data_IF_774026458824
#
_entry.id   IF_774026458824
#
_cell.length_a   1.000
_cell.length_b   1.000
_cell.length_c   1.000
_cell.angle_alpha   90.00
_cell.angle_beta   90.00
_cell.angle_gamma   90.00
#
_symmetry.space_group_name_H-M   'P 1'
#
loop_
_entity.id
_entity.type
_entity.pdbx_description
1 polymer ?
#
# COMPACT_ATOMS: atom_id res chain seq x y z
N UNK A 1 5.83 17.88 22.51
CA UNK A 1 4.65 18.64 23.73
C UNK A 1 3.72 19.08 22.56
N UNK A 2 2.42 18.41 22.41
CA UNK A 2 1.03 19.40 22.32
C UNK A 2 0.87 20.46 21.02
N UNK A 3 0.50 19.83 19.72
CA UNK A 3 -0.58 20.20 19.22
C UNK A 3 -1.34 19.08 18.79
N UNK A 4 -1.65 18.07 19.92
CA UNK A 4 -2.65 17.12 19.82
C UNK A 4 -3.86 18.08 19.44
N UNK A 5 -4.76 17.69 18.11
CA UNK A 5 -5.64 18.32 18.09
C UNK A 5 -6.73 17.80 18.84
N UNK A 6 -7.15 19.05 19.92
CA UNK A 6 -7.76 18.65 20.91
C UNK A 6 -9.53 19.12 20.67
N UNK A 7 -9.80 17.30 20.48
CA UNK A 7 -11.25 16.65 20.31
C UNK A 7 -11.74 17.11 21.41
N UNK A 8 -12.09 18.01 22.37
CA UNK A 8 -12.99 18.36 23.52
C UNK A 8 -14.31 16.99 23.54
N UNK A 9 -14.20 15.91 24.18
CA UNK A 9 -15.63 15.00 23.95
C UNK A 9 -16.34 15.22 25.73
N UNK A 10 -16.19 16.72 26.40
CA UNK A 10 -17.05 16.26 27.94
C UNK A 10 -17.40 17.81 27.83
N UNK A 11 -18.12 18.27 28.82
CA UNK A 11 -18.20 19.89 28.72
C UNK A 11 -17.00 20.68 29.74
N UNK A 12 -16.83 19.57 30.55
CA UNK A 12 -15.54 20.09 30.81
C UNK A 12 -14.60 20.89 29.92
N UNK A 13 -14.30 20.06 28.58
CA UNK A 13 -13.26 20.21 27.68
C UNK A 13 -13.36 21.67 27.39
N UNK A 14 -14.45 21.86 26.60
CA UNK A 14 -14.94 22.93 26.05
C UNK A 14 -14.98 24.12 26.75
N UNK A 15 -15.39 24.01 27.76
CA UNK A 15 -15.54 25.13 29.33
C UNK A 15 -14.05 25.50 29.61
N UNK A 16 -12.99 24.55 29.11
CA UNK A 16 -11.35 24.94 29.35
C UNK A 16 -11.12 25.97 28.44
N UNK A 17 -11.20 25.19 27.44
CA UNK A 17 -10.88 26.22 26.03
C UNK A 17 -11.74 27.24 25.73
N UNK A 18 -12.83 27.31 26.33
CA UNK A 18 -13.54 28.95 26.13
C UNK A 18 -12.82 29.98 27.60
N UNK A 19 -12.72 29.25 28.75
CA UNK A 19 -11.93 29.89 29.51
C UNK A 19 -10.55 30.55 29.17
N UNK A 20 -9.79 29.49 28.70
CA UNK A 20 -8.60 30.55 27.77
C UNK A 20 -8.52 31.06 26.71
N UNK A 21 -9.62 31.25 26.17
CA UNK A 21 -10.18 32.27 24.92
C UNK A 21 -10.41 33.55 25.44
N UNK A 22 -11.47 33.35 26.85
CA UNK A 22 -11.77 34.73 27.58
C UNK A 22 -10.87 35.00 28.49
N UNK A 23 -9.84 34.61 28.83
CA UNK A 23 -8.30 35.12 29.47
C UNK A 23 -7.52 35.63 28.87
N UNK A 24 -7.33 35.08 27.64
CA UNK A 24 -6.34 35.91 26.53
C UNK A 24 -7.00 36.60 25.91
N UNK A 25 -8.46 36.77 25.64
CA UNK A 25 -8.79 38.41 25.16
C UNK A 25 -8.73 39.54 26.80
N UNK A 26 -8.98 39.17 27.68
CA UNK A 26 -8.83 40.24 29.05
C UNK A 26 -7.49 40.26 30.12
N UNK A 27 -6.32 40.30 29.52
CA UNK A 27 -5.35 39.97 29.84
C UNK A 27 -4.91 41.33 31.02
N UNK A 28 -5.71 42.54 30.65
CA UNK A 28 -5.50 43.39 32.08
C UNK A 28 -6.91 43.39 33.07
N UNK A 29 -7.48 42.66 32.70
CA UNK A 29 -8.54 42.94 34.08
C UNK A 29 -8.27 41.61 35.11
N UNK A 30 -8.11 42.63 36.60
CA UNK A 30 -7.98 42.02 37.94
C UNK A 30 -9.24 41.26 38.55
N UNK A 31 -10.15 40.99 37.99
CA UNK A 31 -11.27 39.89 37.98
C UNK A 31 -11.69 38.83 37.11
N UNK A 32 -12.07 37.61 37.60
CA UNK A 32 -12.39 36.38 37.11
C UNK A 32 -13.10 36.42 36.29
N UNK A 33 -12.67 36.69 34.71
CA UNK A 33 -13.88 36.95 33.44
C UNK A 33 -14.71 35.25 33.35
N UNK A 34 -14.30 34.54 33.91
CA UNK A 34 -15.10 33.09 33.54
C UNK A 34 -15.88 33.16 34.63
N UNK A 35 -16.13 33.92 35.77
CA UNK A 35 -16.74 33.36 37.16
C UNK A 35 -18.14 33.69 36.13
N UNK A 36 -19.03 34.27 35.79
CA UNK A 36 -20.43 34.59 35.21
C UNK A 36 -20.79 33.36 34.29
N UNK A 37 -19.64 32.77 33.71
CA UNK A 37 -20.24 31.42 32.93
C UNK A 37 -20.09 30.63 33.61
N UNK A 38 -19.06 30.12 34.47
CA UNK A 38 -19.17 29.23 35.74
C UNK A 38 -20.53 29.22 36.51
N UNK A 39 -21.17 30.03 36.84
CA UNK A 39 -22.05 30.53 37.67
C UNK A 39 -23.36 29.84 36.55
N UNK A 40 -23.68 30.27 35.41
CA UNK A 40 -24.63 29.68 34.57
C UNK A 40 -24.40 28.05 34.42
N UNK A 41 -23.42 27.66 34.43
CA UNK A 41 -23.25 26.30 33.59
C UNK A 41 -23.42 25.70 35.55
N UNK A 42 -22.89 25.52 36.47
CA UNK A 42 -23.17 25.18 38.07
C UNK A 42 -24.38 25.08 38.44
N UNK A 43 -24.31 26.68 38.22
CA UNK A 43 -25.91 26.34 39.25
C UNK A 43 -27.37 26.64 38.97
N UNK A 44 -27.30 26.71 37.00
CA UNK A 44 -28.52 27.17 36.08
C UNK A 44 -28.10 25.95 35.16
N UNK A 45 -27.73 25.65 35.02
CA UNK A 45 -27.33 24.33 33.51
C UNK A 45 -27.23 22.85 34.21
N UNK A 46 -26.49 22.23 35.04
CA UNK A 46 -25.77 21.51 35.64
C UNK A 46 -27.02 20.67 36.22
N UNK A 47 -28.18 21.25 37.39
CA UNK A 47 -28.89 20.58 37.94
C UNK A 47 -29.71 19.58 37.05
N UNK A 48 -30.24 20.43 35.40
CA UNK A 48 -30.93 19.71 34.78
C UNK A 48 -30.71 18.36 34.19
N UNK A 49 -29.28 18.04 34.32
CA UNK A 49 -28.15 16.72 33.84
C UNK A 49 -27.66 16.00 35.32
N UNK A 50 -28.78 16.43 36.49
CA UNK A 50 -28.05 15.85 38.01
C UNK A 50 -27.61 16.35 38.87
N UNK A 51 -27.18 17.19 38.57
CA UNK A 51 -26.21 17.48 40.01
C UNK A 51 -26.90 18.50 40.63
N UNK A 52 -26.54 18.00 41.78
CA UNK A 52 -27.23 18.72 43.41
C UNK A 52 -27.49 20.34 43.18
N UNK A 53 -28.48 21.21 42.90
CA UNK A 53 -28.49 22.54 43.10
C UNK A 53 -28.14 23.11 44.15
N UNK A 54 -27.18 24.12 44.28
CA UNK A 54 -26.59 24.73 45.44
C UNK A 54 -27.37 25.55 46.26
N UNK A 55 -27.77 25.13 47.42
CA UNK A 55 -28.52 25.74 48.52
C UNK A 55 -28.26 27.35 48.77
N UNK A 56 -27.15 28.09 48.29
CA UNK A 56 -26.74 29.38 48.93
C UNK A 56 -26.66 29.95 47.60
N UNK A 57 -26.65 31.27 48.00
CA UNK A 57 -26.77 32.37 46.81
C UNK A 57 -25.51 32.73 46.57
N UNK A 58 -24.45 32.33 46.84
CA UNK A 58 -22.81 32.33 46.32
C UNK A 58 -22.32 30.86 46.27
N UNK A 59 -21.79 30.63 44.85
CA UNK A 59 -21.12 28.85 45.20
C UNK A 59 -19.98 29.04 45.81
N UNK A 60 -20.02 28.15 46.66
CA UNK A 60 -18.52 28.21 47.47
C UNK A 60 -17.65 27.53 46.68
N UNK A 61 -16.26 27.41 46.54
CA UNK A 61 -15.16 27.14 46.24
C UNK A 61 -15.46 25.36 46.34
N UNK A 62 -15.82 24.65 46.97
CA UNK A 62 -16.62 23.49 47.31
C UNK A 62 -17.32 22.99 45.94
N UNK A 63 -18.47 23.60 45.91
CA UNK A 63 -19.77 23.78 44.73
C UNK A 63 -18.92 23.71 43.75
N UNK A 64 -18.11 24.81 43.27
CA UNK A 64 -17.53 25.55 41.73
C UNK A 64 -16.37 23.90 41.79
N UNK A 65 -15.50 23.19 42.92
CA UNK A 65 -14.71 22.19 42.54
C UNK A 65 -15.41 20.49 42.08
N UNK A 66 -16.82 20.57 42.92
CA UNK A 66 -17.35 19.44 42.32
C UNK A 66 -18.82 19.78 41.03
N UNK A 67 -18.68 21.01 40.75
CA UNK A 67 -19.31 21.03 39.46
C UNK A 67 -18.60 21.20 38.19
N UNK A 68 -16.92 21.56 38.64
CA UNK A 68 -16.09 21.29 37.60
C UNK A 68 -16.24 19.58 37.04
N UNK A 69 -15.60 18.88 38.40
CA UNK A 69 -15.30 17.64 38.30
C UNK A 69 -16.74 17.05 37.83
N UNK A 70 -17.75 17.32 37.89
CA UNK A 70 -19.07 16.80 37.38
C UNK A 70 -19.52 17.01 35.63
N UNK A 71 -18.18 18.11 35.29
CA UNK A 71 -18.69 18.54 34.04
C UNK A 71 -17.45 17.23 33.12
N UNK A 72 -17.07 17.00 33.94
CA UNK A 72 -15.79 15.76 33.12
C UNK A 72 -16.78 14.32 32.40
N UNK A 73 -18.09 14.30 33.66
CA UNK A 73 -18.79 13.47 32.98
C UNK A 73 -19.99 13.86 32.03
N UNK A 74 -20.42 14.94 32.14
CA UNK A 74 -21.25 15.64 30.90
C UNK A 74 -20.62 14.98 29.17
N UNK A 75 -21.34 14.43 28.13
CA UNK A 75 -21.01 14.84 26.64
C UNK A 75 -21.36 16.47 26.45
N UNK A 76 -19.92 16.60 25.45
CA UNK A 76 -20.02 17.57 24.85
C UNK A 76 -21.55 17.83 24.34
N UNK A 77 -21.90 16.84 23.43
CA UNK A 77 -23.19 17.08 23.10
C UNK A 77 -24.67 17.24 23.31
N UNK A 78 -24.54 17.46 24.77
CA UNK A 78 -25.64 18.07 25.76
C UNK A 78 -25.36 19.50 25.19
N UNK A 79 -24.54 20.16 25.09
CA UNK A 79 -24.39 21.71 25.01
C UNK A 79 -25.41 21.66 23.85
N UNK A 80 -25.62 21.21 23.02
CA UNK A 80 -26.87 21.45 21.83
C UNK A 80 -28.61 22.16 22.60
N UNK A 81 -28.63 21.60 24.20
CA UNK A 81 -29.81 21.57 24.16
C UNK A 81 -29.60 22.71 25.60
N UNK A 82 -28.27 22.91 26.40
CA UNK A 82 -28.15 23.69 27.12
C UNK A 82 -29.02 25.03 27.49
N UNK A 83 -29.14 26.10 26.48
CA UNK A 83 -29.97 26.87 26.81
C UNK A 83 -31.63 26.96 27.12
N UNK A 84 -32.24 25.05 26.44
CA UNK A 84 -33.33 25.06 26.84
C UNK A 84 -33.45 24.28 28.47
N UNK A 85 -32.46 23.72 28.71
CA UNK A 85 -32.47 22.49 30.13
C UNK A 85 -31.93 24.49 31.10
N UNK A 86 -31.36 25.48 30.98
CA UNK A 86 -31.31 26.20 31.87
C UNK A 86 -32.51 26.86 31.38
N UNK A 87 -33.04 27.11 30.67
CA UNK A 87 -34.69 27.86 30.86
C UNK A 87 -35.42 27.14 32.07
N UNK A 88 -35.19 25.62 32.18
CA UNK A 88 -36.20 24.96 32.99
C UNK A 88 -35.87 24.66 34.12
N UNK A 89 -33.91 25.32 34.32
CA UNK A 89 -34.13 25.54 36.06
C UNK A 89 -34.21 26.69 36.20
N UNK A 90 -34.96 27.39 35.33
CA UNK A 90 -34.93 29.32 36.13
C UNK A 90 -36.12 29.01 36.53
N UNK A 91 -37.13 28.37 35.74
CA UNK A 91 -38.40 27.87 36.05
C UNK A 91 -38.73 27.42 37.01
N UNK A 92 -37.76 26.21 37.26
CA UNK A 92 -38.30 25.74 38.73
C UNK A 92 -37.72 26.51 39.96
N UNK A 93 -36.96 27.68 39.42
CA UNK A 93 -36.46 28.29 40.50
C UNK A 93 -37.38 29.76 40.68
N UNK A 94 -38.60 29.65 40.20
CA UNK A 94 -39.46 31.13 39.90
C UNK A 94 -38.83 32.19 39.50
N UNK A 95 -38.26 32.09 38.17
CA UNK A 95 -37.32 32.81 37.79
C UNK A 95 -36.66 33.81 37.67
N UNK A 96 -35.98 34.27 38.56
CA UNK A 96 -34.65 34.55 39.10
C UNK A 96 -34.62 35.82 38.12
N UNK A 97 -34.26 36.95 38.84
CA UNK A 97 -34.30 38.58 38.00
C UNK A 97 -32.57 38.13 37.85
N UNK A 98 -31.85 37.28 37.76
CA UNK A 98 -30.51 37.34 37.23
C UNK A 98 -30.58 36.05 36.22
N UNK A 99 -31.61 35.80 35.95
CA UNK A 99 -32.06 34.47 34.54
C UNK A 99 -31.44 35.25 33.14
N UNK A 100 -31.89 36.30 32.58
CA UNK A 100 -31.66 37.12 31.59
C UNK A 100 -29.79 37.06 31.37
N UNK A 101 -28.80 37.64 32.41
CA UNK A 101 -27.39 37.63 32.58
C UNK A 101 -26.62 36.26 32.48
N UNK A 102 -27.47 35.22 33.49
CA UNK A 102 -26.51 34.13 33.04
C UNK A 102 -26.96 33.14 32.08
N UNK A 103 -28.32 33.72 30.83
CA UNK A 103 -28.47 33.00 30.01
C UNK A 103 -27.20 33.69 29.29
N UNK A 104 -27.35 35.16 29.22
CA UNK A 104 -26.50 35.57 27.75
C UNK A 104 -24.86 34.94 27.90
N UNK A 105 -24.56 34.89 29.15
CA UNK A 105 -23.20 34.25 29.78
C UNK A 105 -23.21 32.80 28.71
N UNK A 106 -24.08 31.63 29.11
CA UNK A 106 -23.88 30.56 28.26
C UNK A 106 -24.46 30.83 26.84
N UNK A 107 -25.33 31.29 26.62
CA UNK A 107 -25.48 31.67 24.99
C UNK A 107 -23.80 31.63 24.21
N UNK A 108 -23.34 32.93 25.15
CA UNK A 108 -22.20 33.42 24.36
C UNK A 108 -21.07 32.06 24.41
N UNK A 109 -21.01 30.93 25.09
CA UNK A 109 -20.18 30.24 25.57
C UNK A 109 -20.42 29.16 24.40
N UNK A 110 -22.28 28.83 24.27
CA UNK A 110 -22.36 28.00 23.47
C UNK A 110 -22.07 28.44 21.79
N UNK A 111 -22.59 30.04 21.62
CA UNK A 111 -22.36 30.33 20.13
C UNK A 111 -20.74 30.42 20.26
N UNK A 112 -19.89 30.16 20.43
CA UNK A 112 -18.77 30.17 20.43
C UNK A 112 -18.31 29.17 19.98
N UNK A 113 -18.90 28.31 20.66
CA UNK A 113 -18.25 26.51 20.66
C UNK A 113 -18.88 26.63 19.20
N UNK A 114 -19.83 26.68 18.75
CA UNK A 114 -20.66 26.72 17.50
C UNK A 114 -19.67 26.88 16.06
N UNK A 115 -18.80 28.28 16.63
CA UNK A 115 -18.00 28.87 15.56
C UNK A 115 -16.92 28.02 15.43
N UNK A 116 -16.39 26.86 17.32
CA UNK A 116 -15.02 26.25 16.11
C UNK A 116 -14.80 25.34 15.46
N UNK A 117 -13.95 25.01 14.68
CA UNK A 117 -13.62 23.80 13.88
C UNK A 117 -13.95 22.51 14.73
N UNK A 118 -13.83 22.52 15.87
CA UNK A 118 -13.98 21.00 16.47
C UNK A 118 -15.42 20.73 16.38
N UNK A 119 -16.02 21.65 16.65
CA UNK A 119 -17.59 21.05 17.16
C UNK A 119 -18.55 20.68 16.82
N UNK A 120 -17.90 20.55 14.75
CA UNK A 120 -18.92 20.11 14.18
C UNK A 120 -18.95 17.86 14.09
N UNK A 121 -17.72 17.75 14.57
CA UNK A 121 -17.07 16.49 15.00
C UNK A 121 -17.46 15.98 16.17
N UNK A 122 -17.55 17.37 17.57
CA UNK A 122 -17.40 16.59 19.00
C UNK A 122 -19.00 16.86 18.99
N UNK A 123 -19.92 17.22 18.92
CA UNK A 123 -21.22 17.97 19.21
C UNK A 123 -21.87 16.40 18.15
N UNK A 124 -21.81 15.48 17.38
CA UNK A 124 -22.19 14.54 16.66
C UNK A 124 -22.24 13.21 17.82
N UNK A 125 -23.30 12.83 18.38
CA UNK A 125 -23.89 11.82 18.89
C UNK A 125 -23.51 10.60 18.49
N UNK A 126 -23.42 10.55 17.14
CA UNK A 126 -22.99 8.91 16.67
C UNK A 126 -21.97 9.72 15.24
N UNK A 127 -20.62 10.42 16.01
CA UNK A 127 -19.71 10.86 15.10
C UNK A 127 -18.71 9.27 14.37
N UNK A 128 -19.02 8.39 15.20
CA UNK A 128 -18.58 6.63 14.59
C UNK A 128 -18.71 5.99 13.44
N UNK A 129 -20.40 6.58 13.58
CA UNK A 129 -21.52 6.12 12.29
C UNK A 129 -21.11 6.76 10.84
N UNK A 130 -20.35 8.04 10.97
CA UNK A 130 -20.62 8.95 9.75
C UNK A 130 -19.25 9.39 9.41
N UNK A 131 -18.78 8.32 8.25
CA UNK A 131 -17.17 8.33 7.06
C UNK A 131 -17.13 10.07 6.61
N UNK A 132 -15.99 10.19 7.54
CA UNK A 132 -15.30 11.85 7.02
C UNK A 132 -15.55 11.62 5.51
N UNK A 133 -15.18 13.02 5.02
CA UNK A 133 -15.09 13.47 3.61
C UNK A 133 -14.04 12.28 2.58
N UNK A 134 -14.71 11.20 1.79
CA UNK A 134 -13.84 10.62 1.55
C UNK A 134 -12.76 10.94 0.36
N UNK A 135 -11.67 10.54 0.32
CA UNK A 135 -10.51 11.10 -0.82
C UNK A 135 -10.78 10.55 -1.74
N UNK A 136 -11.99 10.23 -2.49
CA UNK A 136 -12.25 9.59 -3.87
C UNK A 136 -12.23 10.98 -4.54
N UNK A 137 -11.15 11.34 -4.85
CA UNK A 137 -11.03 11.79 -6.21
C UNK A 137 -10.76 11.16 -6.96
N UNK A 138 -11.65 10.35 -8.13
CA UNK A 138 -11.27 9.63 -8.91
C UNK A 138 -10.24 10.23 -9.79
N UNK A 139 -9.89 10.59 -9.83
CA UNK A 139 -7.96 11.01 -10.86
C UNK A 139 -7.16 10.41 -9.53
N UNK A 140 -6.58 9.64 -10.14
CA UNK A 140 -4.97 8.99 -9.63
C UNK A 140 -4.95 10.45 -9.29
N UNK A 141 -4.60 11.12 -8.12
CA UNK A 141 -3.79 11.79 -7.55
C UNK A 141 -2.83 11.72 -8.02
N UNK A 142 -2.03 11.99 -8.72
CA UNK A 142 -0.22 11.90 -9.30
C UNK A 142 0.54 11.68 -8.03
N UNK A 143 0.37 10.95 -7.51
CA UNK A 143 1.18 10.65 -6.00
C UNK A 143 2.56 10.79 -6.58
N UNK A 144 2.66 12.04 -6.84
CA UNK A 144 4.15 13.17 -7.38
C UNK A 144 5.89 12.18 -6.95
N UNK A 145 4.97 11.30 -5.90
CA UNK A 145 6.36 10.52 -5.08
C UNK A 145 6.71 9.69 -6.49
N UNK A 146 7.72 10.06 -7.33
CA UNK A 146 8.49 8.90 -8.22
C UNK A 146 9.63 8.63 -7.46
N UNK A 147 10.15 7.51 -6.86
CA UNK A 147 11.24 6.74 -7.01
C UNK A 147 12.20 7.34 -7.94
N UNK A 148 11.77 7.50 -9.19
CA UNK A 148 12.45 7.82 -10.88
C UNK A 148 11.96 8.88 -11.19
N UNK A 149 13.05 9.44 -11.77
CA UNK A 149 12.85 10.33 -12.88
C UNK A 149 12.71 9.72 -14.21
N UNK A 150 11.85 9.10 -14.62
CA UNK A 150 11.03 8.37 -15.73
C UNK A 150 10.88 9.66 -16.84
N UNK A 151 12.01 9.82 -17.62
CA UNK A 151 12.03 10.73 -18.83
C UNK A 151 11.35 9.54 -20.12
N UNK A 152 10.25 9.68 -20.75
CA UNK A 152 9.54 9.13 -21.66
C UNK A 152 9.89 9.67 -23.26
N UNK A 153 11.20 9.90 -23.61
CA UNK A 153 11.95 10.32 -24.55
C UNK A 153 12.12 9.08 -25.84
N UNK A 154 12.38 9.09 -26.67
CA UNK A 154 12.80 7.75 -27.75
C UNK A 154 14.47 7.34 -27.56
N UNK A 155 14.80 8.09 -26.74
CA UNK A 155 16.29 7.68 -25.71
C UNK A 155 15.92 7.19 -24.69
N UNK A 156 14.84 7.10 -23.79
CA UNK A 156 14.62 6.60 -23.04
C UNK A 156 14.34 4.90 -22.94
N UNK A 157 14.62 4.23 -22.10
CA UNK A 157 15.18 2.71 -22.29
C UNK A 157 13.24 2.18 -21.66
N UNK A 158 12.21 3.47 -21.56
CA UNK A 158 10.93 2.99 -21.16
C UNK A 158 10.16 3.43 -22.26
N UNK A 159 10.46 4.21 -23.54
CA UNK A 159 10.21 4.17 -24.99
C UNK A 159 9.45 2.60 -25.84
N UNK A 160 8.27 2.01 -25.82
CA UNK A 160 8.24 1.19 -26.95
C UNK A 160 8.98 0.95 -27.76
N UNK A 161 9.92 0.07 -28.06
CA UNK A 161 10.50 -0.41 -29.40
C UNK A 161 9.88 -1.94 -29.29
N UNK A 162 9.58 -2.88 -28.67
CA UNK A 162 8.87 -4.00 -29.02
C UNK A 162 7.85 -3.92 -29.57
N UNK A 163 7.78 -5.33 -30.32
CA UNK A 163 6.40 -5.37 -31.18
C UNK A 163 5.13 -5.34 -30.66
N UNK A 164 4.10 -4.74 -30.63
CA UNK A 164 3.01 -4.34 -30.83
C UNK A 164 1.66 -5.83 -31.15
N UNK A 165 0.94 -5.84 -30.23
CA UNK A 165 -0.04 -7.05 -30.72
C UNK A 165 -0.58 -7.04 -32.20
N UNK A 166 -0.92 -6.12 -32.59
CA UNK A 166 -1.22 -6.23 -33.55
C UNK A 166 -0.28 -6.62 -35.11
N UNK A 167 1.41 -6.17 -34.48
CA UNK A 167 2.60 -6.43 -35.35
C UNK A 167 3.05 -7.25 -35.14
N UNK A 168 2.19 -8.48 -34.54
CA UNK A 168 3.03 -10.65 -34.45
C UNK A 168 2.29 -10.61 -34.96
N UNK A 169 2.65 -11.54 -36.14
CA UNK A 169 2.34 -12.35 -37.65
C UNK A 169 1.69 -13.93 -36.26
N UNK A 170 0.90 -14.26 -37.07
CA UNK A 170 0.33 -15.52 -36.45
C UNK A 170 1.16 -16.53 -36.06
N UNK A 171 2.45 -16.62 -37.26
CA UNK A 171 3.62 -17.82 -36.65
C UNK A 171 4.03 -17.82 -35.14
N UNK A 172 4.62 -16.48 -35.12
CA UNK A 172 5.22 -15.92 -34.55
C UNK A 172 4.43 -15.89 -32.88
N UNK A 173 3.30 -15.39 -33.10
CA UNK A 173 2.57 -15.57 -31.62
C UNK A 173 2.10 -17.15 -31.20
N UNK A 174 2.02 -18.21 -32.14
CA UNK A 174 1.98 -19.43 -31.49
C UNK A 174 3.41 -19.79 -31.29
N UNK A 175 4.58 -19.51 -31.79
CA UNK A 175 5.97 -19.81 -31.62
C UNK A 175 6.06 -19.05 -29.88
N UNK A 176 5.80 -18.23 -30.37
CA UNK A 176 5.69 -16.94 -28.69
C UNK A 176 5.33 -17.28 -27.18
N UNK A 177 3.48 -18.20 -27.60
CA UNK A 177 3.20 -19.31 -26.95
C UNK A 177 3.80 -20.28 -26.33
N UNK A 178 4.05 -20.83 -27.60
CA UNK A 178 5.19 -22.58 -27.18
C UNK A 178 6.07 -22.14 -26.06
N UNK A 179 7.04 -21.16 -26.44
CA UNK A 179 8.02 -20.13 -25.61
C UNK A 179 7.45 -20.14 -24.19
N UNK A 180 6.35 -19.44 -23.72
CA UNK A 180 5.37 -19.21 -22.81
C UNK A 180 5.52 -20.84 -21.57
N UNK A 181 4.61 -21.46 -22.42
CA UNK A 181 4.24 -22.87 -22.27
C UNK A 181 5.56 -23.71 -21.67
N UNK A 182 6.30 -23.84 -22.74
CA UNK A 182 7.61 -24.26 -22.26
C UNK A 182 8.27 -23.74 -20.61
N UNK A 183 8.32 -22.88 -20.34
CA UNK A 183 8.69 -22.51 -19.63
C UNK A 183 7.86 -22.32 -18.00
N UNK A 184 6.59 -22.97 -18.37
CA UNK A 184 5.62 -22.57 -17.22
C UNK A 184 4.99 -23.77 -16.93
N UNK A 185 5.02 -24.66 -17.74
CA UNK A 185 4.57 -25.97 -17.68
C UNK A 185 5.43 -26.87 -16.86
N UNK A 186 4.42 -27.88 -15.80
CA UNK A 186 5.28 -28.76 -14.98
C UNK A 186 5.26 -30.49 -16.28
N UNK A 187 6.56 -30.06 -16.53
CA UNK A 187 6.89 -31.13 -17.43
C UNK A 187 8.09 -32.34 -17.22
N UNK A 188 7.77 -33.54 -16.95
CA UNK A 188 8.79 -34.12 -16.53
C UNK A 188 10.23 -34.08 -16.74
N UNK A 189 11.39 -34.35 -16.11
CA UNK A 189 12.95 -33.62 -16.63
C UNK A 189 13.49 -34.17 -17.65
N UNK A 190 12.76 -35.54 -18.48
CA UNK A 190 13.03 -35.94 -19.80
C UNK A 190 13.04 -34.42 -20.87
N UNK A 191 11.50 -33.81 -20.57
CA UNK A 191 11.58 -32.79 -21.93
C UNK A 191 11.99 -31.20 -21.62
N UNK A 192 12.71 -31.16 -20.32
CA UNK A 192 13.05 -30.30 -19.69
C UNK A 192 13.61 -30.34 -18.89
N UNK A 193 15.44 -29.99 -18.48
CA UNK A 193 15.80 -29.65 -17.32
C UNK A 193 15.84 -28.90 -16.01
N UNK A 194 15.19 -27.97 -16.57
CA UNK A 194 14.70 -27.00 -15.16
C UNK A 194 13.09 -27.05 -14.67
N UNK A 195 13.12 -26.75 -13.51
CA UNK A 195 12.12 -26.54 -13.27
C UNK A 195 10.77 -25.78 -14.02
N UNK A 196 9.48 -25.75 -13.39
CA UNK A 196 8.75 -24.67 -13.98
C UNK A 196 8.92 -23.36 -13.87
N UNK A 197 8.85 -21.74 -14.20
CA UNK A 197 8.82 -20.27 -14.14
C UNK A 197 7.45 -20.08 -13.32
N UNK A 198 7.23 -19.70 -12.99
CA UNK A 198 6.16 -18.82 -12.44
C UNK A 198 5.90 -18.01 -13.84
N UNK A 199 4.62 -17.45 -13.72
CA UNK A 199 3.97 -17.33 -15.13
C UNK A 199 4.41 -15.38 -15.43
N UNK A 200 4.90 -14.82 -14.01
CA UNK A 200 5.79 -13.06 -14.39
C UNK A 200 7.04 -13.73 -14.88
N UNK A 201 7.57 -14.40 -14.44
CA UNK A 201 9.15 -14.70 -14.99
C UNK A 201 8.97 -15.05 -16.09
N UNK A 202 7.96 -15.73 -16.91
CA UNK A 202 7.98 -16.45 -18.26
C UNK A 202 7.73 -15.27 -18.93
N UNK A 203 6.50 -14.52 -18.35
CA UNK A 203 6.24 -13.00 -19.64
C UNK A 203 7.34 -12.15 -19.71
N UNK A 204 8.15 -12.04 -18.22
CA UNK A 204 8.91 -11.37 -18.65
C UNK A 204 10.14 -11.40 -19.91
N UNK A 205 10.58 -12.89 -20.14
CA UNK A 205 10.97 -13.46 -21.54
C UNK A 205 10.58 -13.11 -22.61
N UNK A 206 9.27 -13.47 -22.69
CA UNK A 206 8.57 -13.38 -23.84
C UNK A 206 8.59 -11.46 -24.06
N UNK A 207 8.46 -10.77 -23.10
CA UNK A 207 8.31 -9.49 -23.69
C UNK A 207 10.01 -8.66 -23.51
N UNK A 208 10.84 -9.61 -23.11
CA UNK A 208 11.79 -9.21 -23.54
C UNK A 208 12.15 -9.95 -25.41
N UNK A 209 12.04 -10.96 -25.66
CA UNK A 209 12.04 -11.38 -27.08
C UNK A 209 11.27 -10.48 -28.03
N UNK A 210 9.90 -10.07 -27.72
CA UNK A 210 9.39 -9.11 -27.99
C UNK A 210 9.95 -7.94 -28.33
N UNK A 211 10.73 -7.76 -27.37
CA UNK A 211 11.38 -6.53 -27.62
C UNK A 211 12.78 -5.96 -28.94
N UNK A 212 13.61 -7.58 -28.34
CA UNK A 212 14.28 -7.96 -29.39
C UNK A 212 14.32 -8.26 -30.87
N UNK A 213 12.81 -8.63 -31.38
CA UNK A 213 11.99 -8.77 -32.49
C UNK A 213 11.92 -7.56 -32.89
N UNK A 214 11.13 -6.48 -32.00
CA UNK A 214 11.31 -4.78 -32.45
C UNK A 214 12.29 -4.42 -33.00
N UNK A 215 13.44 -4.91 -32.42
CA UNK A 215 14.22 -3.87 -32.66
C UNK A 215 15.07 -4.49 -33.88
N UNK A 216 14.93 -5.94 -34.39
CA UNK A 216 15.25 -5.97 -35.80
C UNK A 216 14.43 -5.65 -36.93
N UNK A 217 12.83 -5.65 -36.40
CA UNK A 217 12.30 -4.77 -37.17
C UNK A 217 11.99 -3.48 -37.90
N UNK A 218 12.08 -2.54 -36.63
CA UNK A 218 12.47 -1.20 -36.82
C UNK A 218 13.64 -0.53 -37.05
N UNK A 219 14.93 -0.98 -36.76
CA UNK A 219 15.82 -0.73 -36.43
C UNK A 219 17.14 -1.32 -37.74
N UNK A 220 16.71 -2.88 -38.12
CA UNK A 220 17.57 -3.65 -38.66
C UNK A 220 16.98 -4.16 -39.82
N UNK A 221 15.79 -3.28 -40.27
CA UNK A 221 14.55 -3.21 -41.10
C UNK A 221 13.92 -4.95 -41.91
N UNK A 222 14.22 -5.86 -41.30
CA UNK A 222 13.82 -7.20 -40.83
C UNK A 222 12.14 -7.15 -40.93
N UNK A 223 11.52 -7.54 -41.98
CA UNK A 223 9.99 -7.67 -42.97
C UNK A 223 9.09 -8.64 -41.38
N UNK A 224 8.33 -8.29 -41.29
CA UNK A 224 7.22 -8.83 -40.07
C UNK A 224 7.10 -10.59 -40.03
N UNK A 225 7.01 -10.55 -41.22
CA UNK A 225 6.78 -12.05 -41.69
C UNK A 225 7.73 -13.49 -41.47
N UNK A 226 9.15 -12.31 -41.81
CA UNK A 226 10.44 -13.02 -41.87
C UNK A 226 10.56 -13.44 -40.06
N UNK A 227 10.10 -12.70 -38.73
CA UNK A 227 10.22 -12.41 -37.54
C UNK A 227 10.19 -13.61 -36.42
N UNK A 228 11.53 -14.32 -36.36
CA UNK A 228 11.32 -15.57 -35.79
C UNK A 228 12.58 -15.89 -34.58
N UNK A 229 12.26 -16.75 -33.60
CA UNK A 229 13.02 -16.77 -32.16
C UNK A 229 14.61 -17.42 -32.64
N UNK A 230 14.18 -18.07 -34.03
CA UNK A 230 15.48 -18.31 -34.03
C UNK A 230 16.88 -17.50 -34.73
N UNK A 231 16.28 -16.39 -35.20
CA UNK A 231 16.95 -15.11 -35.46
C UNK A 231 17.64 -14.17 -34.28
N UNK A 232 16.90 -14.65 -32.99
CA UNK A 232 17.59 -14.10 -31.60
C UNK A 232 18.72 -15.17 -31.40
N UNK A 233 18.40 -16.09 -31.67
CA UNK A 233 19.31 -17.34 -31.04
C UNK A 233 19.39 -18.39 -32.38
N UNK A 234 20.87 -18.73 -33.39
CA UNK A 234 21.13 -19.07 -34.53
C UNK A 234 21.55 -20.45 -34.53
N UNK A 235 21.89 -21.08 -33.58
CA UNK A 235 21.53 -22.03 -33.47
C UNK A 235 22.50 -22.31 -31.83
N UNK A 236 22.18 -23.93 -31.80
CA UNK A 236 22.67 -24.70 -30.29
C UNK A 236 24.36 -24.35 -30.29
N UNK A 237 24.85 -23.75 -31.08
CA UNK A 237 26.45 -24.41 -31.60
C UNK A 237 27.27 -25.51 -31.03
N UNK A 238 26.59 -26.37 -31.84
CA UNK A 238 27.03 -27.86 -31.92
C UNK A 238 26.84 -28.36 -33.27
N UNK A 239 27.61 -28.88 -33.69
CA UNK A 239 28.39 -29.44 -35.54
C UNK A 239 27.74 -30.95 -35.03
N UNK A 240 27.40 -31.48 -36.07
CA UNK A 240 26.54 -32.70 -36.07
C UNK A 240 27.46 -33.87 -35.82
N UNK A 241 28.84 -33.58 -35.83
CA UNK A 241 29.89 -34.37 -35.02
C UNK A 241 30.25 -34.36 -32.81
N UNK A 242 29.32 -33.26 -32.79
CA UNK A 242 29.11 -32.61 -31.64
C UNK A 242 30.78 -31.60 -30.90
N UNK A 243 31.59 -31.63 -32.10
CA UNK A 243 32.28 -30.29 -32.33
C UNK A 243 31.77 -28.97 -31.86
N UNK A 244 32.38 -27.92 -31.32
CA UNK A 244 32.13 -26.50 -31.01
C UNK A 244 31.60 -25.48 -32.24
N UNK A 245 30.50 -25.06 -32.31
CA UNK A 245 30.15 -24.85 -33.87
C UNK A 245 30.71 -22.97 -33.46
N UNK A 246 31.81 -22.62 -33.53
CA UNK A 246 32.23 -21.35 -33.59
C UNK A 246 31.25 -20.06 -34.08
N UNK A 247 31.39 -20.20 -35.28
CA UNK A 247 30.68 -19.40 -36.03
C UNK A 247 29.23 -19.02 -36.19
N UNK A 248 28.26 -19.71 -35.64
CA UNK A 248 27.61 -20.08 -35.47
C UNK A 248 26.99 -19.32 -34.31
N UNK A 249 27.71 -19.59 -33.33
CA UNK A 249 27.57 -18.80 -31.62
C UNK A 249 28.63 -17.45 -31.61
N UNK A 250 29.24 -17.38 -32.39
CA UNK A 250 29.92 -15.92 -32.93
C UNK A 250 28.65 -14.82 -33.38
N UNK A 251 27.84 -15.34 -34.63
CA UNK A 251 26.52 -15.34 -35.08
C UNK A 251 25.70 -14.48 -33.95
N UNK A 252 25.11 -15.39 -33.11
CA UNK A 252 24.38 -15.00 -32.17
C UNK A 252 25.01 -13.93 -31.13
N UNK A 253 25.95 -13.91 -30.64
CA UNK A 253 26.65 -12.86 -29.76
C UNK A 253 27.33 -11.49 -30.05
N UNK A 254 27.57 -11.40 -31.62
CA UNK A 254 27.34 -10.27 -32.30
C UNK A 254 26.43 -9.73 -32.46
N UNK A 255 25.42 -10.10 -32.38
CA UNK A 255 24.40 -9.81 -32.59
C UNK A 255 23.31 -9.08 -31.28
N UNK A 256 23.86 -9.88 -30.38
CA UNK A 256 23.31 -9.47 -29.03
C UNK A 256 24.55 -8.39 -28.64
N UNK A 257 25.31 -8.38 -28.98
CA UNK A 257 26.59 -7.21 -28.44
C UNK A 257 25.99 -6.06 -29.25
N UNK A 258 25.84 -6.00 -30.59
CA UNK A 258 25.10 -4.72 -31.16
C UNK A 258 23.78 -4.12 -30.98
N UNK A 259 23.11 -4.99 -30.53
CA UNK A 259 21.82 -4.86 -29.39
C UNK A 259 22.18 -4.17 -27.95
N UNK A 260 22.72 -4.97 -27.10
CA UNK A 260 23.51 -4.40 -26.02
C UNK A 260 24.07 -3.10 -26.34
N UNK A 261 25.00 -2.85 -27.41
CA UNK A 261 25.47 -1.70 -27.51
C UNK A 261 24.83 -0.17 -28.22
N UNK A 262 23.51 -0.58 -28.55
CA UNK A 262 22.33 0.19 -29.35
C UNK A 262 21.42 0.58 -27.60
N UNK A 263 21.06 -0.09 -27.03
CA UNK A 263 21.14 -0.03 -25.18
C UNK A 263 21.39 0.70 -24.25
N UNK A 264 22.86 0.75 -24.81
CA UNK A 264 23.78 1.63 -23.68
C UNK A 264 23.92 3.12 -24.32
N UNK A 265 23.95 2.90 -26.00
CA UNK A 265 24.27 3.84 -26.49
C UNK A 265 22.85 4.76 -26.89
N UNK A 266 21.79 4.61 -27.75
CA UNK A 266 20.58 5.18 -27.97
C UNK A 266 19.64 5.26 -26.30
N UNK A 267 19.42 3.95 -25.66
CA UNK A 267 18.35 3.57 -24.68
C UNK A 267 19.24 4.45 -23.27
N UNK A 268 20.22 4.81 -22.83
CA UNK A 268 20.39 4.38 -21.68
C UNK A 268 20.42 3.59 -20.85
N UNK A 269 20.60 2.78 -21.17
CA UNK A 269 20.09 1.50 -20.70
C UNK A 269 20.53 1.39 -19.14
N UNK A 270 20.21 0.65 -18.28
CA UNK A 270 20.77 0.22 -17.35
C UNK A 270 21.36 -1.31 -17.37
N UNK A 271 22.73 -1.93 -16.66
CA UNK A 271 23.19 -2.41 -16.87
C UNK A 271 22.05 -4.24 -16.49
N UNK A 272 20.92 -3.74 -15.44
CA UNK A 272 20.01 -4.99 -14.87
C UNK A 272 19.40 -5.01 -16.26
N UNK A 273 19.10 -3.95 -17.12
CA UNK A 273 18.31 -3.89 -18.70
C UNK A 273 18.81 -5.13 -19.06
N UNK A 274 19.74 -4.75 -19.54
CA UNK A 274 20.80 -5.71 -19.86
C UNK A 274 20.90 -7.04 -19.92
N UNK A 275 21.05 -7.19 -18.75
CA UNK A 275 20.68 -8.42 -17.93
C UNK A 275 19.55 -9.39 -18.67
N UNK A 276 18.85 -8.41 -18.70
CA UNK A 276 17.10 -8.98 -18.65
C UNK A 276 16.97 -9.55 -20.37
N UNK A 277 17.85 -8.95 -21.13
CA UNK A 277 17.91 -9.44 -22.26
C UNK A 277 18.57 -10.59 -22.25
N UNK A 278 19.68 -11.13 -21.88
CA UNK A 278 21.15 -12.12 -22.00
C UNK A 278 20.02 -13.32 -21.10
N UNK A 279 19.44 -12.94 -20.08
CA UNK A 279 18.69 -13.94 -19.65
C UNK A 279 17.51 -14.71 -20.09
N UNK A 280 16.96 -13.77 -21.29
CA UNK A 280 15.54 -13.95 -22.12
C UNK A 280 16.45 -14.62 -23.15
N UNK A 281 17.48 -14.46 -23.85
CA UNK A 281 18.43 -15.22 -24.94
C UNK A 281 18.72 -16.61 -24.60
N UNK A 282 18.89 -17.00 -22.89
CA UNK A 282 19.29 -18.18 -22.38
C UNK A 282 18.21 -18.96 -22.33
N UNK A 283 17.05 -17.97 -21.97
CA UNK A 283 15.75 -18.99 -21.92
C UNK A 283 15.29 -19.15 -23.33
N UNK A 284 15.45 -18.56 -24.56
CA UNK A 284 14.89 -19.01 -25.52
C UNK A 284 15.94 -19.96 -26.14
N UNK A 285 17.17 -20.07 -26.03
CA UNK A 285 18.20 -20.89 -26.85
C UNK A 285 18.08 -22.70 -25.57
N UNK A 286 17.21 -22.39 -24.55
CA UNK A 286 16.85 -23.53 -23.78
C UNK A 286 15.46 -23.77 -25.21
N UNK A 287 14.61 -22.93 -24.89
CA UNK A 287 13.71 -23.84 -25.79
C UNK A 287 14.13 -23.83 -27.21
N UNK A 288 14.44 -23.62 -27.81
CA UNK A 288 15.25 -24.24 -29.34
C UNK A 288 15.76 -25.06 -29.33
N UNK A 289 16.88 -25.67 -28.59
CA UNK A 289 18.00 -26.86 -28.60
C UNK A 289 17.43 -27.70 -27.23
N UNK A 290 16.48 -27.53 -26.42
CA UNK A 290 16.69 -28.66 -24.92
C UNK A 290 16.72 -29.69 -25.76
N UNK A 291 16.40 -30.01 -26.95
CA UNK A 291 16.51 -31.73 -27.14
C UNK A 291 18.25 -32.25 -27.69
N UNK A 292 18.63 -31.39 -27.92
CA UNK A 292 20.16 -31.04 -28.28
C UNK A 292 21.04 -31.44 -27.06
N UNK A 293 20.55 -31.14 -25.81
CA UNK A 293 21.02 -31.80 -24.72
C UNK A 293 20.84 -33.26 -24.29
N UNK A 294 21.94 -33.93 -23.86
CA UNK A 294 22.38 -34.91 -23.09
C UNK A 294 21.45 -34.65 -21.84
N UNK A 295 20.12 -35.11 -21.71
CA UNK A 295 19.75 -35.58 -20.49
C UNK A 295 20.59 -36.42 -19.24
N UNK A 296 21.42 -36.04 -18.25
CA UNK A 296 22.04 -36.37 -17.89
C UNK A 296 21.47 -37.47 -16.57
N UNK A 297 22.16 -38.99 -16.55
CA UNK A 297 21.61 -39.26 -15.70
C UNK A 297 20.86 -38.68 -14.27
N UNK A 298 19.87 -39.83 -13.53
CA UNK A 298 19.55 -39.21 -12.10
C UNK A 298 20.90 -38.73 -11.20
N UNK A 299 21.66 -39.93 -11.40
CA UNK A 299 22.94 -39.82 -10.10
C UNK A 299 24.09 -38.79 -10.23
N UNK A 300 23.87 -37.76 -11.07
CA UNK A 300 24.89 -36.62 -11.11
C UNK A 300 23.90 -35.57 -11.18
N UNK A 301 22.60 -35.08 -10.74
CA UNK A 301 21.93 -34.13 -10.21
C UNK A 301 22.27 -33.50 -8.74
N UNK A 302 23.04 -34.17 -7.80
CA UNK A 302 23.47 -33.81 -6.37
C UNK A 302 24.10 -32.23 -6.04
N UNK A 303 24.21 -31.94 -7.10
CA UNK A 303 25.08 -30.43 -7.29
C UNK A 303 24.41 -29.22 -7.63
N UNK A 304 24.23 -28.66 -7.08
CA UNK A 304 23.56 -27.69 -7.71
C UNK A 304 23.87 -26.69 -8.68
N UNK A 305 22.95 -27.11 -9.79
CA UNK A 305 22.03 -26.74 -11.15
C UNK A 305 23.06 -25.93 -11.77
N UNK A 306 23.30 -26.44 -12.46
CA UNK A 306 22.69 -25.52 -13.97
C UNK A 306 22.75 -26.67 -15.55
N UNK A 307 21.20 -26.79 -15.64
CA UNK A 307 20.79 -27.81 -16.80
C UNK A 307 21.26 -26.68 -18.27
N UNK A 308 21.63 -27.70 -19.22
CA UNK A 308 21.98 -27.86 -20.28
C UNK A 308 23.32 -27.26 -20.59
N UNK A 309 24.66 -27.61 -19.76
CA UNK A 309 25.87 -27.23 -19.76
C UNK A 309 26.31 -27.53 -21.06
N UNK A 310 26.26 -28.66 -21.87
CA UNK A 310 26.30 -29.36 -22.95
C UNK A 310 26.12 -28.17 -24.49
N UNK A 311 24.93 -27.84 -24.19
CA UNK A 311 24.63 -26.97 -25.24
C UNK A 311 25.99 -25.64 -25.47
N UNK A 312 26.64 -25.01 -26.34
CA UNK A 312 27.33 -24.46 -26.00
C UNK A 312 27.42 -22.94 -26.29
N UNK A 313 26.05 -22.66 -26.80
CA UNK A 313 25.37 -21.30 -26.84
C UNK A 313 24.79 -20.68 -25.42
N UNK A 314 24.48 -21.80 -24.84
CA UNK A 314 23.74 -21.41 -23.69
C UNK A 314 24.83 -21.24 -22.54
N UNK A 315 26.38 -21.74 -22.91
CA UNK A 315 27.05 -21.97 -21.70
C UNK A 315 27.91 -20.12 -22.09
N UNK A 316 27.88 -19.86 -23.62
CA UNK A 316 28.37 -18.72 -23.57
C UNK A 316 27.83 -17.67 -23.18
N UNK A 317 26.03 -17.51 -23.45
CA UNK A 317 25.37 -16.63 -22.58
C UNK A 317 25.54 -16.36 -21.10
N UNK A 318 25.66 -17.48 -20.88
CA UNK A 318 25.49 -17.40 -19.40
C UNK A 318 26.89 -17.06 -18.67
N UNK A 319 28.20 -16.77 -19.43
CA UNK A 319 29.75 -16.43 -19.31
C UNK A 319 29.75 -14.57 -19.09
N UNK A 320 28.57 -14.86 -20.42
CA UNK A 320 28.04 -12.91 -20.56
C UNK A 320 26.74 -12.28 -19.85
N UNK A 321 26.17 -13.44 -18.87
CA UNK A 321 25.27 -12.87 -18.30
C UNK A 321 26.02 -12.25 -17.10
N UNK A 322 26.90 -13.71 -16.23
CA UNK A 322 27.90 -13.03 -15.44
C UNK A 322 28.29 -11.94 -15.32
N UNK A 323 29.00 -11.18 -16.41
CA UNK A 323 29.85 -10.71 -16.56
C UNK A 323 28.94 -9.26 -16.38
N UNK A 324 27.97 -8.90 -17.14
CA UNK A 324 26.74 -8.05 -17.09
C UNK A 324 26.15 -8.25 -15.20
N UNK A 325 26.49 -9.18 -14.70
CA UNK A 325 25.77 -9.34 -13.49
C UNK A 325 26.93 -8.73 -12.06
N UNK A 326 28.21 -8.62 -13.02
CA UNK A 326 29.54 -8.11 -11.94
C UNK A 326 28.73 -6.47 -12.26
N UNK A 327 28.75 -5.70 -12.98
CA UNK A 327 28.34 -4.75 -13.68
C UNK A 327 27.09 -4.02 -13.16
N UNK A 328 25.90 -5.16 -13.04
CA UNK A 328 25.00 -4.63 -12.03
C UNK A 328 25.24 -4.47 -10.83
N UNK A 329 25.81 -5.25 -10.16
CA UNK A 329 26.17 -5.31 -8.75
C UNK A 329 26.63 -4.04 -8.42
N UNK A 330 27.74 -3.17 -9.23
CA UNK A 330 28.48 -2.28 -8.71
C UNK A 330 27.85 -1.02 -9.06
N UNK A 331 26.79 -1.10 -10.05
CA UNK A 331 26.15 0.16 -10.33
C UNK A 331 24.86 0.79 -8.93
N UNK A 332 25.16 1.84 -9.39
CA UNK A 332 24.71 2.56 -7.82
C UNK A 332 22.93 2.54 -8.51
N UNK A 333 22.24 2.21 -7.26
CA UNK A 333 20.61 2.26 -7.62
C UNK A 333 20.07 3.71 -8.22
N UNK A 334 19.34 3.65 -9.39
CA UNK A 334 19.27 5.04 -10.04
C UNK A 334 17.48 5.30 -9.01
N UNK A 335 16.80 3.87 -8.17
CA UNK A 335 15.74 5.09 -7.42
C UNK A 335 16.36 5.45 -5.81
N UNK A 336 15.59 6.26 -5.80
CA UNK A 336 15.56 7.28 -4.93
C UNK A 336 14.73 6.72 -3.63
N UNK A 337 15.16 5.01 -3.12
CA UNK A 337 13.81 5.07 -2.37
C UNK A 337 13.42 5.23 -0.37
N UNK A 338 14.28 6.38 -0.36
CA UNK A 338 13.90 7.59 -0.01
C UNK A 338 12.63 8.00 0.58
N UNK A 339 12.24 7.99 -0.98
CA UNK A 339 10.97 8.85 -0.95
C UNK A 339 9.79 7.70 -0.57
N UNK A 340 10.25 6.56 -0.63
CA UNK A 340 8.70 5.71 -0.17
C UNK A 340 8.83 5.64 1.14
N UNK A 341 9.78 5.92 2.44
CA UNK A 341 9.69 5.82 3.30
C UNK A 341 8.60 6.93 3.69
N UNK A 342 7.85 6.27 4.51
CA UNK A 342 6.62 7.97 5.36
C UNK A 342 7.12 7.28 6.99
N UNK A 343 6.85 8.55 7.86
CA UNK A 343 6.99 8.31 9.55
C UNK A 343 5.80 7.94 9.37
N UNK A 344 6.25 7.27 11.10
CA UNK A 344 5.46 6.41 11.42
C UNK A 344 4.10 7.42 12.05
N UNK A 345 4.20 8.83 12.74
CA UNK A 345 3.30 9.23 12.51
C UNK A 345 2.22 9.89 11.48
N UNK A 346 2.64 9.62 10.33
CA UNK A 346 2.07 9.88 9.22
C UNK A 346 0.76 8.57 8.69
N UNK A 347 2.22 7.46 8.73
CA UNK A 347 1.17 6.19 8.55
C UNK A 347 -0.14 5.79 9.72
N UNK A 348 0.10 6.23 11.06
CA UNK A 348 -0.90 5.98 12.22
C UNK A 348 -1.87 6.64 11.79
N UNK A 349 -2.03 8.50 11.04
CA UNK A 349 -2.67 9.02 11.15
C UNK A 349 -3.46 8.64 9.65
N UNK A 350 -2.57 7.57 8.89
CA UNK A 350 -3.37 7.28 7.45
C UNK A 350 -4.49 6.03 8.07
N UNK A 351 -3.63 5.43 8.71
CA UNK A 351 -4.84 3.91 8.87
C UNK A 351 -5.92 4.60 10.15
N UNK A 352 -5.63 5.54 10.73
CA UNK A 352 -6.63 5.72 11.82
C UNK A 352 -7.57 6.19 11.06
N UNK A 353 -7.50 7.55 10.02
CA UNK A 353 -8.09 7.84 8.60
C UNK A 353 -9.03 6.78 7.82
N UNK A 354 -8.09 5.39 7.30
CA UNK A 354 -8.91 4.02 6.75
C UNK A 354 -10.28 3.69 7.55
N UNK A 355 -10.07 3.49 8.93
CA UNK A 355 -10.52 3.32 9.79
C UNK A 355 -12.44 4.39 10.23
N UNK A 356 -11.93 4.99 9.89
CA UNK A 356 -12.75 6.16 9.90
C UNK A 356 -13.93 6.20 8.59
N UNK A 357 -13.16 5.89 7.63
CA UNK A 357 -13.62 5.51 6.32
C UNK A 357 -14.79 4.34 6.25
N UNK A 358 -14.52 3.28 7.42
CA UNK A 358 -15.53 2.29 7.23
C UNK A 358 -17.00 2.43 7.82
N UNK A 359 -17.37 3.72 8.34
CA UNK A 359 -18.07 4.18 9.15
C UNK A 359 -19.53 3.60 7.69
N UNK A 360 -20.41 3.20 8.10
CA UNK A 360 -21.68 2.82 7.72
C UNK A 360 -22.50 3.69 6.92
N UNK A 361 -22.69 5.32 7.39
CA UNK A 361 -23.34 6.34 6.61
C UNK A 361 -21.82 7.40 5.86
N UNK A 362 -22.88 8.05 4.89
CA UNK A 362 -21.64 9.20 4.90
C UNK A 362 -21.78 10.59 5.38
N UNK A 363 -20.73 11.36 5.31
CA UNK A 363 -20.71 12.59 6.15
C UNK A 363 -21.83 13.39 5.97
N UNK A 364 -23.01 13.05 5.27
CA UNK A 364 -24.29 13.86 5.05
C UNK A 364 -25.22 12.66 5.86
N UNK A 365 -25.02 11.41 6.59
CA UNK A 365 -26.24 10.60 7.07
C UNK A 365 -26.60 9.72 5.99
N UNK A 366 -26.40 9.62 4.86
CA UNK A 366 -26.95 8.50 4.08
C UNK A 366 -26.55 7.35 4.01
N UNK A 367 -27.01 6.22 4.19
CA UNK A 367 -26.22 4.95 4.19
C UNK A 367 -25.72 4.60 2.91
N UNK A 368 -24.58 4.41 2.92
CA UNK A 368 -24.08 3.23 2.00
C UNK A 368 -23.94 2.34 1.88
N UNK A 369 -23.57 1.92 0.47
CA UNK A 369 -23.31 0.37 -0.04
C UNK A 369 -22.42 -0.29 0.41
N UNK A 370 -23.01 -2.14 0.73
CA UNK A 370 -22.62 -2.61 2.01
C UNK A 370 -21.16 -2.52 0.77
N UNK A 371 -21.02 -2.87 -0.67
CA UNK A 371 -20.38 -3.22 -1.08
C UNK A 371 -19.01 -1.53 -1.50
N UNK A 372 -19.62 -0.49 -0.64
CA UNK A 372 -18.46 0.34 -0.84
C UNK A 372 -17.66 0.56 1.06
N UNK A 373 -18.54 -0.20 1.93
CA UNK A 373 -18.10 -0.36 3.35
C UNK A 373 -16.96 -1.79 3.38
N UNK A 374 -17.45 -2.56 2.57
CA UNK A 374 -16.49 -3.54 2.17
C UNK A 374 -15.09 -3.69 1.70
N UNK A 375 -15.06 -2.87 0.69
CA UNK A 375 -14.01 -1.97 0.37
C UNK A 375 -13.05 -1.46 0.66
N UNK A 376 -13.74 -0.20 1.37
CA UNK A 376 -12.66 0.59 2.80
C UNK A 376 -12.78 -0.34 3.72
N UNK A 377 -13.12 -1.55 4.44
CA UNK A 377 -12.76 -2.44 5.25
C UNK A 377 -11.69 -3.46 4.80
N UNK A 378 -11.80 -3.87 3.48
CA UNK A 378 -10.05 -4.46 2.69
C UNK A 378 -9.06 -3.47 2.86
N UNK A 379 -9.19 -2.31 2.27
CA UNK A 379 -8.05 -1.00 2.23
C UNK A 379 -7.65 -0.92 3.58
N UNK A 380 -8.32 -1.21 5.17
CA UNK A 380 -7.76 -0.52 6.29
C UNK A 380 -7.35 -1.80 6.43
N UNK A 381 -8.07 -2.94 6.35
CA UNK A 381 -7.62 -4.24 6.80
C UNK A 381 -5.85 -4.59 5.92
N UNK A 382 -5.73 -3.93 4.48
CA UNK A 382 -4.61 -4.84 3.95
C UNK A 382 -3.41 -3.59 4.55
N UNK A 383 -3.81 -2.25 5.15
CA UNK A 383 -2.73 -1.44 5.84
C UNK A 383 -2.55 -2.10 7.48
N UNK A 384 -3.30 -2.23 8.42
CA UNK A 384 -3.28 -2.91 9.61
C UNK A 384 -2.46 -4.22 9.27
N UNK A 385 -2.60 -5.13 8.54
CA UNK A 385 -1.96 -6.22 7.91
C UNK A 385 -0.19 -5.50 7.83
N UNK A 386 -0.10 -4.59 7.17
CA UNK A 386 1.07 -4.16 7.01
C UNK A 386 2.34 -3.75 8.16
N UNK A 387 1.16 -3.18 8.27
CA UNK A 387 2.15 -2.73 10.11
C UNK A 387 2.71 -3.36 11.00
N UNK A 388 1.72 -4.77 10.66
CA UNK A 388 3.02 -5.97 11.82
C UNK A 388 3.48 -7.04 10.84
N UNK A 389 3.53 -6.48 9.47
CA UNK A 389 3.78 -7.71 8.80
C UNK A 389 4.70 -6.68 7.09
N UNK A 390 5.95 -5.98 7.64
CA UNK A 390 5.96 -5.38 6.25
C UNK A 390 7.04 -5.41 5.46
N UNK A 391 6.34 -6.85 5.00
CA UNK A 391 6.80 -7.40 3.64
C UNK A 391 5.76 -7.23 2.63
N UNK A 392 7.20 -7.82 0.98
CA UNK A 392 6.62 -7.26 0.05
C UNK A 392 5.22 -7.51 0.04
N UNK A 393 4.11 -6.98 -0.85
CA UNK A 393 3.21 -6.72 -0.97
C UNK A 393 2.86 -8.29 -2.12
N UNK A 394 3.11 -9.21 -2.08
CA UNK A 394 2.86 -10.44 -2.41
C UNK A 394 2.42 -11.32 -1.26
N UNK A 395 3.06 -10.89 -0.26
CA UNK A 395 2.51 -11.91 1.26
C UNK A 395 1.34 -11.46 1.30
N UNK A 396 0.46 -10.65 1.32
CA UNK A 396 -0.62 -9.98 1.18
C UNK A 396 -1.92 -10.60 0.21
N UNK A 397 -0.84 -10.52 -1.50
CA UNK A 397 -2.19 -10.64 -2.01
C UNK A 397 -2.28 -12.31 -2.08
N UNK A 398 -1.07 -12.86 -1.40
CA UNK A 398 -1.44 -14.69 -0.78
C UNK A 398 -2.16 -14.95 0.27
N UNK A 399 -2.99 -13.36 0.68
CA UNK A 399 -3.81 -13.83 1.86
C UNK A 399 -4.88 -14.70 1.38
N UNK A 400 -5.76 -15.37 1.70
CA UNK A 400 -6.94 -16.37 1.42
C UNK A 400 -7.49 -17.43 2.47
N UNK A 401 -8.57 -16.94 2.47
CA UNK A 401 -9.33 -17.69 3.81
C UNK A 401 -9.39 -19.43 3.84
N UNK A 402 -8.92 -20.10 4.91
CA UNK A 402 -9.09 -21.12 4.90
C UNK A 402 -7.43 -21.72 3.98
N UNK A 403 -6.64 -20.81 3.81
CA UNK A 403 -5.32 -21.85 3.21
C UNK A 403 -4.02 -20.78 4.26
N UNK A 404 -4.29 -19.66 3.80
CA UNK A 404 -2.92 -18.57 4.38
C UNK A 404 -3.77 -17.83 5.47
N UNK A 405 -4.95 -17.48 5.48
CA UNK A 405 -5.59 -16.89 6.62
C UNK A 405 -6.63 -18.07 7.32
N UNK A 406 -6.04 -18.15 8.80
CA UNK A 406 -6.71 -19.23 9.27
C UNK A 406 -7.28 -18.59 10.64
N UNK A 407 -8.41 -19.07 11.00
CA UNK A 407 -9.19 -19.02 12.58
C UNK A 407 -8.59 -20.19 13.16
N UNK A 408 -8.13 -20.25 14.30
CA UNK A 408 -7.80 -21.31 15.21
C UNK A 408 -8.46 -20.63 16.29
N UNK A 409 -9.02 -21.81 17.20
CA UNK A 409 -9.98 -21.32 18.49
C UNK A 409 -10.16 -19.54 18.49
N UNK A 410 -10.60 -18.92 17.81
CA UNK A 410 -11.25 -17.48 17.84
C UNK A 410 -9.84 -16.62 17.49
N UNK A 411 -8.63 -16.99 17.46
CA UNK A 411 -7.57 -16.15 17.43
C UNK A 411 -7.20 -16.34 15.58
N UNK A 412 -6.67 -15.37 14.85
CA UNK A 412 -6.07 -15.36 13.74
C UNK A 412 -4.86 -15.43 13.50
N UNK A 413 -4.31 -16.21 11.62
CA UNK A 413 -3.22 -16.46 12.14
C UNK A 413 -2.97 -15.94 10.47
N UNK A 414 -1.46 -15.94 10.40
CA UNK A 414 -1.50 -15.99 8.76
C UNK A 414 -0.11 -16.92 8.89
N UNK A 415 -0.73 -18.04 7.95
CA UNK A 415 0.24 -19.22 7.75
C UNK A 415 0.52 -18.74 6.48
N UNK A 416 1.95 -19.41 5.94
CA UNK A 416 2.89 -18.89 4.40
C UNK A 416 3.91 -19.79 4.59
N UNK A 417 4.13 -20.52 3.56
CA UNK A 417 4.57 -21.63 2.67
C UNK A 417 5.73 -20.64 2.12
N UNK A 418 7.27 -21.38 1.72
CA UNK A 418 7.95 -20.79 0.58
C UNK A 418 7.04 -20.42 -0.65
N UNK A 419 6.13 -21.18 -1.10
CA UNK A 419 5.59 -20.75 -2.24
C UNK A 419 4.70 -19.50 -2.19
N UNK A 420 4.46 -19.15 -1.36
CA UNK A 420 3.58 -17.76 -0.89
C UNK A 420 4.87 -16.65 -1.21
N UNK A 421 5.76 -16.54 -0.93
CA UNK A 421 6.79 -15.83 -1.41
C UNK A 421 7.41 -15.43 -2.24
N UNK A 422 7.73 -14.21 -2.24
CA UNK A 422 8.72 -13.92 -3.70
C UNK A 422 10.06 -14.63 -3.55
N UNK A 423 10.63 -14.88 -2.60
CA UNK A 423 12.19 -15.38 -2.33
C UNK A 423 12.04 -16.45 -2.24
N UNK A 424 11.12 -17.57 -2.09
CA UNK A 424 10.92 -18.42 -1.86
C UNK A 424 11.57 -19.36 -0.32
N UNK A 425 12.59 -20.01 -0.31
CA UNK A 425 12.99 -20.13 1.33
C UNK A 425 13.76 -19.32 1.75
N UNK A 426 13.68 -18.30 1.50
CA UNK A 426 14.53 -16.95 2.46
C UNK A 426 13.73 -17.06 3.78
N UNK A 427 12.61 -17.42 3.68
CA UNK A 427 11.57 -17.76 5.27
C UNK A 427 11.37 -18.42 5.71
N UNK A 428 11.27 -19.33 4.72
CA UNK A 428 10.61 -20.94 5.09
C UNK A 428 11.36 -22.18 4.41
N UNK A 429 12.19 -22.47 5.52
CA UNK A 429 13.60 -23.64 4.64
C UNK A 429 12.57 -25.18 4.94
N UNK A 430 12.99 -25.69 4.06
CA UNK A 430 12.36 -27.40 4.20
C UNK A 430 11.17 -27.70 4.44
N UNK A 431 10.18 -26.96 4.14
CA UNK A 431 8.54 -27.21 3.90
C UNK A 431 8.46 -26.43 5.50
N UNK A 432 9.10 -25.77 6.37
CA UNK A 432 8.05 -25.47 7.45
C UNK A 432 7.60 -23.94 6.98
N UNK A 433 6.70 -23.57 8.04
CA UNK A 433 6.02 -22.61 7.20
C UNK A 433 5.68 -21.56 8.19
N UNK A 434 5.54 -20.10 7.84
CA UNK A 434 5.71 -18.86 8.63
C UNK A 434 4.57 -18.49 9.40
N UNK A 435 4.12 -18.79 10.46
CA UNK A 435 3.01 -18.29 11.02
C UNK A 435 3.22 -17.49 11.88
N UNK A 436 2.18 -16.58 11.93
CA UNK A 436 2.26 -15.24 12.30
C UNK A 436 0.73 -15.09 13.13
N UNK A 437 0.38 -14.73 14.51
CA UNK A 437 -0.79 -14.30 15.13
C UNK A 437 -0.71 -13.16 15.05
N UNK A 438 -2.14 -12.96 14.70
CA UNK A 438 -2.49 -11.21 14.06
C UNK A 438 -3.57 -10.63 15.38
N UNK A 439 -3.35 -9.31 15.56
CA UNK A 439 -3.82 -8.94 16.96
C UNK A 439 -5.01 -8.77 17.25
N UNK A 440 -5.44 -8.79 18.16
CA UNK A 440 -6.72 -9.45 18.34
C UNK A 440 -7.85 -8.02 18.04
N UNK A 441 -6.90 -6.46 18.09
CA UNK A 441 -8.12 -5.69 17.79
C UNK A 441 -8.01 -5.27 16.03
N UNK A 442 -7.96 -6.32 15.38
CA UNK A 442 -7.58 -6.61 13.82
C UNK A 442 -9.32 -7.47 14.05
N UNK A 443 -9.32 -8.22 14.44
CA UNK A 443 -10.40 -9.14 14.42
C UNK A 443 -11.60 -8.90 14.04
N UNK A 444 -11.76 -7.88 14.75
CA UNK A 444 -13.50 -7.20 14.72
C UNK A 444 -13.61 -6.98 12.54
N UNK A 445 -12.56 -6.28 12.24
CA UNK A 445 -12.22 -5.58 10.82
C UNK A 445 -12.31 -7.50 9.87
N UNK A 446 -11.60 -8.82 10.39
CA UNK A 446 -11.96 -9.80 9.90
C UNK A 446 -13.10 -10.59 9.75
N UNK A 447 -14.01 -10.19 10.78
CA UNK A 447 -15.22 -10.96 11.15
C UNK A 447 -16.30 -9.92 10.72
N UNK A 448 -16.35 -9.14 10.45
CA UNK A 448 -16.98 -8.21 9.72
C UNK A 448 -17.35 -8.11 8.11
#
# INVERSE_FOLDING_TARGET
MDLLINRPQTLADAYQLYSDALKSQHLDKETDVTASTRTALIRFTLPKWGFPLPNRKKLTQADVNAGLDFMKQVPIHELNHALEYQQEVFASLGNPGSSRTYRLHLKRMVDWCHQQSWWKVSAKTDAHQYCPPIRISRGRVGDNVRVTNKKLTPSSPNFSYGLKDPEIPRELQASLNDFFKFQTSVIGTRKRQDGPLREGSAKGHVNSAKRLLGWLHYYKGVLLEELNLKQLVSGSGLMPDGQRDEATIDKTMDLLDEHLQWLRETREASPNTELKVVEASVAIAKFLYHKESKCKSRDEVSNKRVGYRDIPIIEELRRLECDIMVRVNNTPRKSDESKKWITWPTFKACVQRLLEECAPRTKCGTKRSERTVAQCNQVALIFLVLSFFPDRGRTIRELELGRTLINRDGKWFVEHTAADFKTGDSYCKNGQKRIIELPANVYPLLEE
#
